data_IF_518092690230
#
_entry.id   IF_518092690230
#
_cell.length_a   1.000
_cell.length_b   1.000
_cell.length_c   1.000
_cell.angle_alpha   90.00
_cell.angle_beta   90.00
_cell.angle_gamma   90.00
#
_symmetry.space_group_name_H-M   'P 1'
#
loop_
_entity.id
_entity.type
_entity.pdbx_description
1 polymer ?
#
# COMPACT_ATOMS: atom_id res chain seq x y z
N UNK A 1 -39.01 -21.21 -1.50
CA UNK A 1 -37.59 -21.11 -1.49
C UNK A 1 -36.34 -20.40 -0.71
N UNK A 2 -36.02 -21.40 -0.32
CA UNK A 2 -34.62 -21.20 0.94
C UNK A 2 -33.70 -21.09 0.32
N UNK A 3 -33.25 -19.75 0.74
CA UNK A 3 -31.84 -19.36 0.50
C UNK A 3 -30.50 -19.89 1.24
N UNK A 4 -29.78 -20.49 0.49
CA UNK A 4 -28.86 -21.82 1.35
C UNK A 4 -27.82 -20.18 1.57
N UNK A 5 -27.86 -19.75 2.85
CA UNK A 5 -26.50 -19.17 3.23
C UNK A 5 -25.73 -19.89 3.47
N UNK A 6 -24.78 -19.61 2.80
CA UNK A 6 -22.94 -20.34 2.88
C UNK A 6 -22.37 -19.31 4.23
N UNK A 7 -22.18 -20.05 5.28
CA UNK A 7 -21.67 -19.07 6.41
C UNK A 7 -20.31 -19.12 5.78
N UNK A 8 -19.18 -17.81 5.75
CA UNK A 8 -17.69 -17.27 5.15
C UNK A 8 -17.09 -18.28 6.28
N UNK A 9 -16.27 -19.29 5.48
CA UNK A 9 -15.70 -20.07 5.87
C UNK A 9 -14.11 -19.06 5.99
N UNK A 10 -13.53 -19.20 7.27
CA UNK A 10 -12.10 -18.42 7.59
C UNK A 10 -10.99 -19.38 7.54
N UNK A 11 -10.30 -18.74 6.82
CA UNK A 11 -9.04 -20.11 6.48
C UNK A 11 -7.95 -19.57 6.92
N UNK A 12 -7.18 -19.81 8.08
CA UNK A 12 -5.93 -19.15 8.77
C UNK A 12 -5.18 -19.99 7.67
N UNK A 13 -4.55 -19.06 6.89
CA UNK A 13 -2.99 -19.28 5.98
C UNK A 13 -2.20 -19.28 6.88
N UNK A 14 -1.24 -20.44 7.68
CA UNK A 14 0.00 -19.84 8.71
C UNK A 14 0.60 -18.54 7.98
N UNK A 15 0.76 -17.25 8.62
CA UNK A 15 1.21 -15.78 8.15
C UNK A 15 2.49 -16.11 7.90
N UNK A 16 3.06 -17.20 7.68
CA UNK A 16 4.81 -17.17 7.47
C UNK A 16 4.49 -17.67 5.65
N UNK A 17 3.53 -18.10 5.15
CA UNK A 17 3.78 -18.00 3.64
C UNK A 17 3.42 -16.19 3.22
N UNK A 18 2.47 -15.39 3.51
CA UNK A 18 2.28 -14.28 3.40
C UNK A 18 3.33 -13.36 3.74
N UNK A 19 4.06 -13.37 4.94
CA UNK A 19 4.80 -13.01 5.71
C UNK A 19 6.42 -12.81 5.07
N UNK A 20 6.53 -14.19 5.32
CA UNK A 20 7.56 -14.26 4.46
C UNK A 20 8.23 -14.16 3.02
N UNK A 21 6.99 -14.07 2.42
CA UNK A 21 6.86 -13.45 1.22
C UNK A 21 7.00 -11.50 1.20
N UNK A 22 6.47 -11.22 2.23
CA UNK A 22 6.50 -9.82 2.41
C UNK A 22 8.18 -9.41 2.65
N UNK A 23 8.78 -10.24 3.67
CA UNK A 23 9.96 -10.51 4.07
C UNK A 23 11.09 -10.49 3.01
N UNK A 24 10.63 -11.39 2.35
CA UNK A 24 11.19 -11.62 0.74
C UNK A 24 11.43 -10.32 -0.59
N UNK A 25 10.48 -9.64 -0.06
CA UNK A 25 9.59 -8.03 -0.73
C UNK A 25 10.73 -7.27 0.04
N UNK A 26 11.11 -7.22 1.33
CA UNK A 26 12.34 -6.18 2.10
C UNK A 26 13.15 -6.47 2.05
N UNK A 27 13.75 -7.72 1.70
CA UNK A 27 15.20 -8.21 1.72
C UNK A 27 15.70 -8.36 0.01
N UNK A 28 14.92 -7.83 -0.59
CA UNK A 28 15.11 -7.86 -2.22
C UNK A 28 15.10 -5.73 -2.40
N UNK A 29 14.50 -5.29 -1.48
CA UNK A 29 14.46 -3.64 -1.25
C UNK A 29 15.49 -3.28 -0.76
N UNK A 30 16.20 -4.02 0.96
CA UNK A 30 17.00 -3.42 1.62
C UNK A 30 17.74 -4.38 2.01
N UNK A 31 19.24 -3.87 1.84
CA UNK A 31 20.18 -4.84 2.05
C UNK A 31 20.71 -4.97 3.67
N UNK A 32 19.95 -4.34 4.07
CA UNK A 32 20.84 -3.85 5.37
C UNK A 32 19.79 -4.56 6.85
N UNK A 33 20.20 -5.57 7.58
CA UNK A 33 19.57 -6.40 8.22
C UNK A 33 18.58 -5.46 9.61
N UNK A 34 18.49 -4.09 9.55
CA UNK A 34 18.20 -3.22 10.60
C UNK A 34 16.78 -2.51 10.06
N UNK A 35 16.59 -2.50 8.78
CA UNK A 35 15.99 -1.68 8.37
C UNK A 35 13.79 -2.32 8.73
N UNK A 36 13.04 -1.70 8.08
CA UNK A 36 11.59 -2.08 7.76
C UNK A 36 11.07 -1.75 7.09
N UNK A 37 9.34 -2.40 6.70
CA UNK A 37 8.41 -1.44 6.02
C UNK A 37 7.44 -1.90 6.58
N UNK A 38 6.46 -1.05 6.58
CA UNK A 38 4.81 -1.01 7.24
C UNK A 38 3.90 -1.12 6.07
N UNK A 39 3.12 -2.28 5.93
CA UNK A 39 1.95 -2.05 4.81
C UNK A 39 0.88 -2.09 5.78
N UNK A 40 0.17 -1.08 5.05
CA UNK A 40 -1.27 -0.65 5.02
C UNK A 40 -2.41 -1.01 4.40
N UNK A 41 -2.13 -1.53 2.58
CA UNK A 41 -2.40 -1.90 1.71
C UNK A 41 -1.98 -2.78 1.08
N UNK A 42 -2.95 -3.70 0.58
CA UNK A 42 -2.32 -4.54 -1.12
C UNK A 42 -3.57 -5.45 -1.53
N UNK A 43 -3.44 -5.07 -2.40
CA UNK A 43 -4.78 -5.44 -3.86
C UNK A 43 -4.08 -6.54 -4.68
N UNK A 44 -4.96 -7.34 -5.23
CA UNK A 44 -4.66 -8.81 -6.20
C UNK A 44 -5.20 -7.69 -7.35
N UNK A 45 -4.27 -7.60 -8.64
CA UNK A 45 -5.17 -7.48 -10.07
C UNK A 45 -5.15 -8.93 -10.77
N UNK A 46 -6.40 -9.11 -10.62
CA UNK A 46 -6.98 -10.09 -11.96
C UNK A 46 -6.37 -9.80 -13.14
N UNK A 47 -6.13 -8.80 -13.99
CA UNK A 47 -6.19 -7.87 -15.30
C UNK A 47 -4.52 -8.67 -15.43
N UNK A 48 -3.53 -7.96 -14.58
CA UNK A 48 -2.60 -7.99 -14.56
C UNK A 48 -2.08 -9.37 -13.62
N UNK A 49 -2.69 -10.09 -12.95
CA UNK A 49 -2.47 -11.43 -12.30
C UNK A 49 -0.88 -10.84 -11.22
N UNK A 50 -0.94 -10.13 -10.48
CA UNK A 50 -0.08 -9.66 -9.85
C UNK A 50 -0.96 -9.13 -8.37
N UNK A 51 0.06 -8.95 -7.13
CA UNK A 51 -0.37 -7.99 -6.30
C UNK A 51 0.22 -6.64 -6.25
N UNK A 52 -0.33 -5.67 -5.85
CA UNK A 52 -0.05 -4.35 -5.36
C UNK A 52 -0.05 -3.72 -4.34
N UNK A 53 1.36 -3.37 -3.85
CA UNK A 53 1.83 -2.49 -2.56
C UNK A 53 1.60 -1.13 -2.68
N UNK A 54 1.46 -0.15 -1.77
CA UNK A 54 1.88 0.77 -1.55
C UNK A 54 2.46 1.04 0.26
N UNK A 55 3.28 0.88 0.50
CA UNK A 55 3.86 0.83 1.53
C UNK A 55 3.59 2.27 2.33
N UNK A 56 3.42 2.21 3.82
CA UNK A 56 2.61 3.38 4.54
C UNK A 56 4.16 4.70 4.79
N UNK A 57 4.81 2.98 5.17
CA UNK A 57 6.26 3.41 5.70
C UNK A 57 7.52 2.78 5.07
N UNK A 58 8.96 3.04 4.97
CA UNK A 58 9.67 1.66 4.61
C UNK A 58 11.27 2.62 5.35
N UNK A 59 12.27 2.05 5.67
CA UNK A 59 13.60 2.97 6.26
C UNK A 59 14.54 1.37 6.41
N UNK A 60 15.61 2.20 6.08
CA UNK A 60 17.22 1.16 6.30
C UNK A 60 17.10 0.92 7.53
N UNK A 61 17.13 1.72 8.65
CA UNK A 61 17.26 2.40 10.16
C UNK A 61 16.42 1.19 11.07
N UNK A 62 17.07 1.06 12.22
CA UNK A 62 15.84 0.66 13.17
C UNK A 62 15.13 1.38 13.53
N UNK A 63 13.34 0.62 13.64
CA UNK A 63 12.26 1.09 13.91
C UNK A 63 12.45 1.86 15.33
N UNK A 64 11.80 3.43 15.12
CA UNK A 64 11.29 4.43 16.19
C UNK A 64 10.74 5.15 16.18
N UNK A 65 9.75 5.42 17.03
CA UNK A 65 8.35 5.86 16.58
C UNK A 65 8.27 6.75 16.37
N UNK A 66 8.79 7.81 16.98
CA UNK A 66 8.74 9.11 16.68
C UNK A 66 9.49 9.78 14.94
N UNK A 67 10.65 8.83 14.47
CA UNK A 67 11.41 9.09 13.55
C UNK A 67 10.20 8.10 12.05
N UNK A 68 9.64 7.28 12.51
CA UNK A 68 8.75 6.59 11.55
C UNK A 68 7.14 7.90 10.97
N UNK A 69 7.34 8.68 12.00
CA UNK A 69 6.06 9.70 11.41
C UNK A 69 6.77 10.52 10.51
N UNK A 70 7.93 10.39 9.93
CA UNK A 70 8.27 10.82 8.41
C UNK A 70 9.64 10.21 7.70
N UNK A 71 8.66 8.53 7.75
CA UNK A 71 9.48 7.52 7.30
C UNK A 71 8.94 6.91 5.96
N UNK A 72 7.76 8.00 5.38
CA UNK A 72 6.39 7.75 4.48
C UNK A 72 7.20 7.41 3.37
N UNK A 73 6.67 6.86 2.15
CA UNK A 73 7.29 6.27 0.87
C UNK A 73 6.38 6.59 -0.16
N UNK A 74 6.66 6.80 -1.44
CA UNK A 74 6.55 7.17 -2.30
C UNK A 74 6.40 5.42 -3.72
N UNK A 75 6.57 4.59 -2.91
CA UNK A 75 7.24 3.29 -3.79
C UNK A 75 5.55 2.63 -4.01
N UNK A 76 5.41 2.34 -5.36
CA UNK A 76 4.41 0.85 -6.14
C UNK A 76 5.34 -0.73 -6.29
N UNK A 77 5.09 -1.54 -5.59
CA UNK A 77 5.76 -2.32 -5.49
C UNK A 77 4.16 -3.52 -6.43
N UNK A 78 4.98 -4.29 -7.46
CA UNK A 78 3.85 -5.42 -7.49
C UNK A 78 4.71 -6.77 -7.88
N UNK A 79 4.11 -7.50 -7.38
CA UNK A 79 4.40 -8.89 -7.40
C UNK A 79 3.87 -10.04 -8.14
N UNK A 80 4.38 -11.19 -9.12
CA UNK A 80 3.34 -12.33 -9.35
C UNK A 80 2.65 -13.18 -7.72
N UNK A 81 1.74 -13.87 -8.55
CA UNK A 81 0.93 -14.70 -7.02
C UNK A 81 1.87 -15.59 -6.35
N UNK A 82 3.64 -16.20 -7.10
CA UNK A 82 4.42 -16.80 -6.07
C UNK A 82 5.28 -15.41 -5.46
N UNK A 83 5.44 -14.59 -5.87
CA UNK A 83 6.68 -13.34 -5.09
C UNK A 83 7.81 -13.78 -5.26
N UNK A 84 8.19 -14.43 -6.63
CA UNK A 84 9.19 -14.57 -7.65
C UNK A 84 9.95 -13.51 -8.44
N UNK A 85 8.78 -12.93 -8.63
CA UNK A 85 9.11 -11.97 -10.04
C UNK A 85 8.35 -10.22 -8.99
N UNK A 86 9.35 -9.52 -8.52
CA UNK A 86 8.68 -8.07 -7.53
C UNK A 86 9.25 -6.98 -9.10
N UNK A 87 8.38 -6.08 -8.74
CA UNK A 87 8.80 -5.18 -10.12
C UNK A 87 8.59 -3.73 -8.72
N UNK A 88 9.45 -3.29 -8.42
CA UNK A 88 9.26 -1.34 -7.94
C UNK A 88 9.25 0.04 -8.57
N UNK A 89 8.50 0.97 -8.31
CA UNK A 89 8.51 1.60 -9.64
C UNK A 89 8.27 2.98 -8.22
N UNK A 90 8.58 4.07 -8.73
CA UNK A 90 8.58 5.55 -7.70
C UNK A 90 6.95 6.01 -8.37
N UNK A 91 6.07 6.52 -7.62
CA UNK A 91 5.04 7.52 -7.99
C UNK A 91 5.20 8.87 -7.84
N UNK A 92 5.20 10.01 -7.92
CA UNK A 92 5.46 11.06 -8.26
C UNK A 92 6.24 11.96 -7.25
N UNK A 93 6.29 12.90 -6.38
CA UNK A 93 7.56 13.30 -5.85
C UNK A 93 7.20 12.87 -4.01
N UNK A 94 8.47 11.95 -3.57
CA UNK A 94 7.91 11.84 -2.23
C UNK A 94 7.87 12.95 -1.36
N UNK A 95 6.59 12.11 -0.39
CA UNK A 95 6.17 13.59 1.22
C UNK A 95 6.72 12.51 2.26
N UNK A 96 7.58 12.86 2.96
CA UNK A 96 7.97 12.24 4.27
C UNK A 96 6.55 12.13 5.41
N UNK A 97 5.97 12.92 5.08
CA UNK A 97 5.03 12.96 6.44
C UNK A 97 3.64 11.82 5.99
N UNK A 98 3.73 11.67 4.93
CA UNK A 98 1.98 11.73 4.07
C UNK A 98 2.53 10.08 3.39
N UNK A 99 1.80 9.30 4.41
CA UNK A 99 2.02 7.59 4.15
C UNK A 99 0.81 6.97 3.51
N UNK A 100 0.95 5.99 2.69
CA UNK A 100 -0.24 5.62 1.77
C UNK A 100 -1.11 4.67 2.98
N UNK A 101 -2.60 4.87 3.13
CA UNK A 101 -3.09 3.89 3.97
C UNK A 101 -4.22 3.08 3.14
N UNK A 102 -4.87 3.23 1.92
CA UNK A 102 -5.17 2.73 1.42
C UNK A 102 -5.14 2.90 0.24
N UNK A 103 -5.78 1.68 -1.08
CA UNK A 103 -5.70 2.28 -2.92
C UNK A 103 -6.99 1.66 -3.22
N UNK A 104 -6.97 1.55 -3.97
CA UNK A 104 -7.95 1.10 -5.24
C UNK A 104 -7.53 1.10 -6.85
N UNK A 105 -7.80 -0.37 -7.47
CA UNK A 105 -7.75 0.39 -8.91
C UNK A 105 -8.72 1.45 -9.42
N UNK A 106 -9.04 2.50 -10.21
CA UNK A 106 -10.47 2.80 -11.01
C UNK A 106 -11.33 1.66 -11.93
N UNK A 107 -12.56 1.53 -11.86
CA UNK A 107 -12.95 0.69 -12.81
C UNK A 107 -13.09 1.19 -14.20
N UNK A 108 -13.26 0.42 -14.98
CA UNK A 108 -13.22 0.56 -16.29
C UNK A 108 -11.41 1.20 -16.70
N UNK A 109 -10.59 1.09 -16.02
CA UNK A 109 -9.21 1.59 -16.63
C UNK A 109 -8.21 0.34 -17.27
N UNK A 110 -8.70 -1.13 -16.85
CA UNK A 110 -8.18 -2.17 -16.99
C UNK A 110 -6.80 -2.34 -15.53
N UNK A 111 -7.27 -1.68 -14.73
CA UNK A 111 -5.92 -1.75 -13.60
C UNK A 111 -4.85 -0.55 -14.18
N UNK A 112 -4.91 0.05 -14.44
CA UNK A 112 -4.09 0.82 -14.90
C UNK A 112 -3.88 2.20 -14.10
N UNK A 113 -5.19 2.27 -13.58
CA UNK A 113 -5.15 3.80 -12.92
C UNK A 113 -5.77 3.43 -11.11
N UNK A 114 -4.84 4.49 -10.42
CA UNK A 114 -5.02 3.93 -8.88
C UNK A 114 -5.49 4.95 -8.15
N UNK A 115 -6.41 5.07 -7.31
CA UNK A 115 -6.99 5.91 -6.51
C UNK A 115 -6.44 5.65 -5.00
N UNK A 116 -5.65 6.49 -4.46
CA UNK A 116 -4.97 6.38 -3.14
C UNK A 116 -5.26 7.36 -2.16
N UNK A 117 -5.27 6.77 -0.20
CA UNK A 117 -5.53 7.57 0.51
C UNK A 117 -3.73 7.46 1.05
N UNK A 118 -3.67 9.00 1.28
CA UNK A 118 -2.52 8.98 2.23
C UNK A 118 -3.01 9.89 3.93
N UNK A 119 -2.21 9.10 4.55
CA UNK A 119 -2.68 9.94 5.91
C UNK A 119 -1.24 10.40 6.62
N UNK A 120 -1.33 11.74 7.41
CA UNK A 120 -0.33 12.11 7.68
C UNK A 120 -0.47 11.97 9.53
N UNK A 121 0.61 11.44 10.02
CA UNK A 121 0.35 11.54 11.24
C UNK A 121 1.79 12.55 11.99
N UNK A 122 1.87 13.49 11.98
CA UNK A 122 3.43 14.17 12.45
C UNK A 122 2.55 15.26 13.62
N UNK A 123 3.44 15.18 14.31
CA UNK A 123 3.86 16.03 15.90
C UNK A 123 2.47 16.38 16.37
N UNK A 124 1.30 15.22 16.31
CA UNK A 124 0.02 14.62 16.51
C UNK A 124 -1.16 16.10 15.75
N UNK A 125 -1.00 16.54 14.71
CA UNK A 125 -1.90 16.57 13.72
C UNK A 125 -1.98 15.27 12.44
N UNK A 126 -3.25 15.47 12.71
CA UNK A 126 -3.51 13.95 11.62
C UNK A 126 -4.78 15.03 10.46
N UNK A 127 -4.25 14.26 9.10
CA UNK A 127 -5.01 14.72 7.74
C UNK A 127 -5.19 13.55 7.03
N UNK A 128 -6.09 13.30 6.56
CA UNK A 128 -5.86 12.43 5.13
C UNK A 128 -5.75 13.42 3.56
N UNK A 129 -5.62 12.54 2.85
CA UNK A 129 -5.27 12.96 1.59
C UNK A 129 -5.88 12.11 0.41
N UNK A 130 -6.52 12.76 -0.78
CA UNK A 130 -6.74 11.91 -1.92
C UNK A 130 -5.65 12.20 -2.74
N UNK A 131 -4.93 11.07 -4.00
CA UNK A 131 -4.15 11.22 -4.70
C UNK A 131 -4.80 10.34 -5.80
N UNK A 132 -4.35 10.38 -7.18
CA UNK A 132 -4.90 9.18 -8.16
C UNK A 132 -3.26 9.43 -9.37
N UNK A 133 -2.95 7.83 -9.72
CA UNK A 133 -1.94 8.10 -10.53
C UNK A 133 -2.17 6.72 -11.48
N UNK A 134 -1.47 6.90 -12.74
CA UNK A 134 -1.76 5.72 -13.58
C UNK A 134 0.19 4.46 -12.78
N UNK A 135 0.24 3.69 -13.51
CA UNK A 135 0.88 2.53 -13.18
C UNK A 135 2.26 2.64 -12.96
N UNK A 136 2.31 4.02 -14.55
CA UNK A 136 3.79 4.20 -14.37
C UNK A 136 4.25 5.50 -13.77
N UNK A 137 3.22 6.04 -12.75
CA UNK A 137 3.52 6.73 -11.78
C UNK A 137 3.66 8.49 -12.30
N UNK A 138 2.66 8.46 -13.19
CA UNK A 138 2.05 9.75 -13.94
C UNK A 138 1.38 10.14 -12.70
N UNK A 139 1.59 11.22 -12.22
CA UNK A 139 0.01 11.77 -11.50
C UNK A 139 -0.48 12.44 -12.31
N UNK A 140 -1.99 12.02 -12.24
CA UNK A 140 -3.79 12.29 -12.34
C UNK A 140 -4.22 12.62 -11.67
N UNK A 141 -4.15 12.99 -10.06
CA UNK A 141 -4.44 13.96 -9.37
C UNK A 141 -3.49 13.80 -8.31
N UNK A 142 -2.75 15.28 -7.67
CA UNK A 142 -2.15 15.81 -6.81
C UNK A 142 -2.63 15.55 -5.50
N UNK A 143 -1.78 15.59 -4.56
CA UNK A 143 -2.21 15.12 -3.20
C UNK A 143 -3.66 16.70 -2.58
N UNK A 144 -4.80 16.06 -2.80
CA UNK A 144 -5.81 16.90 -2.01
C UNK A 144 -6.04 16.51 -0.96
N UNK A 145 -6.10 17.24 0.23
CA UNK A 145 -6.65 17.14 1.76
C UNK A 145 -7.80 16.69 1.55
N UNK A 146 -8.28 15.56 2.04
CA UNK A 146 -9.93 15.16 2.17
C UNK A 146 -10.40 15.43 3.79
N UNK A 147 -9.94 15.41 4.68
CA UNK A 147 -10.10 15.27 5.87
C UNK A 147 -8.70 16.05 7.03
N UNK A 148 -9.21 16.06 8.34
CA UNK A 148 -8.40 16.32 9.33
C UNK A 148 -8.74 15.24 10.25
N UNK A 149 -9.24 13.96 9.73
CA UNK A 149 -9.19 12.84 10.45
C UNK A 149 -8.55 11.31 9.33
N UNK A 150 -8.17 10.69 10.27
CA UNK A 150 -7.65 9.28 9.75
C UNK A 150 -8.61 8.69 8.67
N UNK A 151 -8.66 8.21 7.47
CA UNK A 151 -9.22 7.90 6.73
C UNK A 151 -8.40 6.52 6.39
N UNK A 152 -9.16 4.95 6.25
CA UNK A 152 -7.87 3.86 6.13
C UNK A 152 -8.42 2.59 4.84
N UNK A 153 -9.41 3.39 4.71
CA UNK A 153 -9.93 2.59 3.31
C UNK A 153 -10.64 3.21 2.56
N UNK A 154 -10.83 2.76 1.45
CA UNK A 154 -11.46 3.46 0.18
C UNK A 154 -11.79 2.16 -0.79
N UNK A 155 -13.10 2.90 -1.23
CA UNK A 155 -13.94 1.84 -2.08
C UNK A 155 -14.95 2.56 -3.10
N UNK A 156 -14.97 1.88 -4.43
CA UNK A 156 -15.88 2.05 -4.67
C UNK A 156 -17.48 1.47 -4.54
N UNK A 157 -18.46 2.00 -4.25
CA UNK A 157 -19.43 1.48 -3.72
C UNK A 157 -20.86 1.91 -4.71
#
# INVERSE_FOLDING_TARGET
MSAVFHSPVVYHSHSRSIIDRILDLFSFLFYFLSGYMIHESGVWSSVHKRWFFLPRRASNEKYEEQADERRATNLLISCCEEFKDIKVSKIGALNPIRGFSSFKFVPGTNDEVIVALKTEEDQGKIATYVTAFDLKGNILLEDEKFSDVKFEGIEFI
#
